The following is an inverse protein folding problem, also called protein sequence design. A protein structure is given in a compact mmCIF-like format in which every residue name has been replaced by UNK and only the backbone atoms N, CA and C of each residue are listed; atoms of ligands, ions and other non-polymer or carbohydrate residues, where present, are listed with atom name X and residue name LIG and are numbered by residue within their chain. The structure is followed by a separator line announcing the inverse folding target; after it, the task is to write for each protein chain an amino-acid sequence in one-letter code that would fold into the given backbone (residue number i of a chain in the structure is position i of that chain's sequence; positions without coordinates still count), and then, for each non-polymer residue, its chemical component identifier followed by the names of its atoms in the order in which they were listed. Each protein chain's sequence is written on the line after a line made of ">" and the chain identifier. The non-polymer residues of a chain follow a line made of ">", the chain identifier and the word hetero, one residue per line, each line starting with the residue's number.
data_IF_738957320126
#
_entry.id   IF_738957320126
#
_cell.length_a   1.000
_cell.length_b   1.000
_cell.length_c   1.000
_cell.angle_alpha   90.00
_cell.angle_beta   90.00
_cell.angle_gamma   90.00
#
_symmetry.space_group_name_H-M   'P 1'
#
loop_
_entity.id
_entity.type
_entity.pdbx_description
1 polymer ?
#
# COMPACT_ATOMS: atom_id res chain seq x y z
N UNK A 1 -20.80 7.95 -3.75
CA UNK A 1 -19.66 7.02 -3.52
C UNK A 1 -19.20 6.60 -4.13
N UNK A 2 -18.02 6.02 -4.46
CA UNK A 2 -17.26 5.47 -5.51
C UNK A 2 -17.24 3.58 -5.12
N UNK A 3 -17.39 2.46 -5.52
CA UNK A 3 -16.70 1.25 -5.56
C UNK A 3 -15.54 1.38 -6.33
N UNK A 4 -14.14 0.64 -5.67
CA UNK A 4 -13.00 0.31 -6.44
C UNK A 4 -12.77 -0.51 -5.74
N UNK A 5 -11.62 -1.65 -6.62
CA UNK A 5 -11.08 -2.64 -6.34
C UNK A 5 -9.76 -2.27 -5.68
N UNK A 6 -9.51 -3.03 -4.51
CA UNK A 6 -8.15 -1.99 -3.99
C UNK A 6 -6.76 -3.35 -5.02
N UNK A 7 -5.62 -3.10 -5.55
CA UNK A 7 -5.09 -3.59 -6.13
C UNK A 7 -4.03 -2.86 -6.99
N UNK A 8 -3.28 -2.94 -7.03
CA UNK A 8 -2.22 -1.86 -7.38
C UNK A 8 -2.25 -1.99 -9.59
N UNK A 9 -2.43 -1.12 -10.36
CA UNK A 9 -2.72 -0.86 -11.59
C UNK A 9 -1.93 0.17 -12.14
N UNK A 10 -1.68 0.36 -13.18
CA UNK A 10 -0.85 1.67 -14.24
C UNK A 10 -1.66 1.03 -15.58
N UNK A 11 -1.51 2.11 -16.33
CA UNK A 11 -2.19 2.15 -17.75
C UNK A 11 -2.19 0.79 -18.40
N UNK A 12 -0.59 0.17 -18.95
CA UNK A 12 -0.43 -0.77 -19.23
C UNK A 12 -0.39 -2.34 -18.88
N UNK A 13 0.09 -2.03 -17.50
CA UNK A 13 0.17 -3.75 -16.42
C UNK A 13 1.28 -4.42 -17.05
N UNK A 14 2.17 -4.18 -17.79
CA UNK A 14 3.34 -4.91 -18.12
C UNK A 14 3.87 -5.68 -17.34
N UNK A 15 3.96 -5.28 -16.41
CA UNK A 15 4.69 -6.24 -14.80
C UNK A 15 3.57 -5.93 -13.82
N UNK A 16 3.38 -6.88 -12.97
CA UNK A 16 2.31 -7.53 -12.31
C UNK A 16 2.87 -8.65 -10.90
N UNK A 17 2.71 -8.26 -10.04
CA UNK A 17 3.32 -8.89 -8.85
C UNK A 17 3.10 -8.39 -6.80
N UNK A 18 3.57 -9.06 -6.41
CA UNK A 18 3.43 -8.95 -4.80
C UNK A 18 4.17 -7.97 -4.84
N UNK A 19 3.91 -6.89 -3.43
CA UNK A 19 4.37 -6.31 -2.35
C UNK A 19 3.98 -6.49 -0.82
N UNK A 20 5.17 -6.86 -0.28
CA UNK A 20 5.38 -7.05 0.92
C UNK A 20 6.01 -6.49 1.77
N UNK A 21 5.33 -5.99 2.99
CA UNK A 21 6.23 -5.13 4.10
C UNK A 21 5.93 -5.63 5.66
N UNK A 22 7.44 -5.70 6.53
CA UNK A 22 7.47 -5.77 7.75
C UNK A 22 6.72 -4.00 8.46
N UNK A 23 6.59 -4.68 9.68
CA UNK A 23 5.82 -3.04 10.68
C UNK A 23 7.19 -2.38 11.24
N UNK A 24 7.14 -1.45 10.88
CA UNK A 24 8.44 -0.75 11.59
C UNK A 24 7.83 -0.67 13.45
N UNK A 25 8.76 -1.14 14.16
CA UNK A 25 8.39 -0.89 15.62
C UNK A 25 9.03 0.48 16.27
N UNK A 26 9.26 1.45 15.30
CA UNK A 26 9.74 2.82 15.77
C UNK A 26 8.65 4.10 15.78
N UNK A 27 8.77 3.86 14.37
CA UNK A 27 8.18 5.38 13.42
C UNK A 27 7.61 4.41 12.45
N UNK A 28 6.58 3.81 12.63
CA UNK A 28 5.61 3.00 11.32
C UNK A 28 4.55 4.10 10.66
N UNK A 29 4.31 3.76 9.53
CA UNK A 29 2.83 4.23 8.60
C UNK A 29 1.88 4.73 9.56
N UNK A 30 1.65 3.90 10.29
CA UNK A 30 0.45 4.34 11.45
C UNK A 30 0.77 6.03 12.31
N UNK A 31 1.77 5.55 12.59
CA UNK A 31 2.38 6.66 13.62
C UNK A 31 2.58 7.88 12.98
N UNK A 32 3.08 7.59 11.65
CA UNK A 32 2.95 8.58 10.61
C UNK A 32 1.56 9.37 10.60
N UNK A 33 0.29 8.87 9.91
CA UNK A 33 -0.67 8.94 10.00
C UNK A 33 -1.02 10.06 11.34
N UNK A 34 -1.28 9.35 11.98
CA UNK A 34 -1.34 10.02 13.62
C UNK A 34 -0.86 11.12 13.48
N UNK A 35 0.45 11.45 13.38
CA UNK A 35 1.38 12.91 14.28
C UNK A 35 0.56 13.62 12.61
N UNK A 36 0.29 13.36 11.86
CA UNK A 36 0.25 14.19 10.54
C UNK A 36 -1.89 14.57 10.94
N UNK A 37 -2.35 13.81 11.72
CA UNK A 37 -4.12 14.35 12.19
C UNK A 37 -4.51 13.01 11.20
N UNK A 38 -3.98 12.46 9.99
CA UNK A 38 -5.04 11.58 9.33
C UNK A 38 -5.56 10.57 9.68
N UNK A 39 -4.96 9.66 10.88
CA UNK A 39 -5.44 8.62 11.77
C UNK A 39 -6.14 8.83 12.91
N UNK A 40 -7.52 8.89 13.25
CA UNK A 40 -7.90 9.16 14.76
C UNK A 40 -7.77 7.65 15.70
N UNK A 41 -7.91 7.92 16.74
CA UNK A 41 -8.33 6.94 17.74
C UNK A 41 -9.37 6.49 17.10
N UNK A 42 -9.51 5.11 17.06
CA UNK A 42 -10.94 4.44 17.18
C UNK A 42 -10.81 3.85 15.25
N UNK A 43 -9.75 4.38 14.84
CA UNK A 43 -9.47 4.39 13.51
C UNK A 43 -8.45 3.57 12.95
N UNK A 44 -8.33 2.54 12.40
CA UNK A 44 -7.87 1.57 11.56
C UNK A 44 -7.74 1.65 10.35
N UNK A 45 -6.25 1.48 10.22
CA UNK A 45 -5.51 1.66 8.40
C UNK A 45 -5.24 0.49 7.94
N UNK A 46 -6.25 -0.18 6.62
CA UNK A 46 -6.33 -1.31 6.22
C UNK A 46 -5.67 -1.61 4.87
N UNK A 47 -4.91 -0.09 4.55
CA UNK A 47 -4.59 -0.39 2.93
C UNK A 47 -3.67 1.14 3.08
N UNK A 48 -2.62 0.73 1.87
CA UNK A 48 -1.81 1.64 1.01
C UNK A 48 -1.61 1.62 -0.02
N UNK A 49 -1.32 2.35 -1.10
CA UNK A 49 -1.05 2.73 -2.22
C UNK A 49 -0.31 3.62 -2.04
N UNK A 50 0.87 3.22 -3.37
CA UNK A 50 1.88 4.29 -3.65
C UNK A 50 1.98 4.20 -5.17
N UNK A 51 1.67 5.48 -5.63
CA UNK A 51 1.79 5.71 -6.80
C UNK A 51 2.85 7.03 -7.36
N UNK A 52 3.86 6.44 -8.74
CA UNK A 52 4.38 6.96 -9.28
C UNK A 52 3.68 7.08 -10.97
N UNK A 53 4.01 8.77 -11.03
CA UNK A 53 2.86 8.51 -12.16
C UNK A 53 3.84 8.87 -13.34
N UNK A 54 5.08 9.26 -13.58
CA UNK A 54 5.92 9.31 -14.17
C UNK A 54 7.44 9.10 -14.05
N UNK A 55 8.05 7.67 -14.63
CA UNK A 55 9.30 7.90 -14.27
C UNK A 55 10.10 7.25 -15.42
N UNK A 56 9.86 8.70 -16.29
CA UNK A 56 10.63 8.84 -17.55
C UNK A 56 12.39 9.15 -17.60
N UNK A 57 13.52 8.18 -17.44
CA UNK A 57 14.41 9.03 -17.69
C UNK A 57 15.65 10.17 -16.87
N UNK A 58 14.90 11.22 -16.18
CA UNK A 58 15.86 11.61 -15.12
C UNK A 58 15.08 11.19 -14.20
N UNK A 59 15.78 11.62 -13.09
CA UNK A 59 14.69 11.21 -11.51
C UNK A 59 14.23 12.61 -11.30
N UNK A 60 13.22 12.64 -12.02
CA UNK A 60 12.15 13.55 -12.14
C UNK A 60 10.99 13.46 -10.41
N UNK A 61 10.53 12.04 -11.11
CA UNK A 61 9.69 11.85 -9.86
C UNK A 61 10.70 11.61 -8.17
N UNK A 62 10.35 12.64 -7.43
CA UNK A 62 11.09 12.25 -6.47
C UNK A 62 9.67 11.68 -5.02
N UNK A 63 8.84 12.13 -5.59
CA UNK A 63 7.74 11.37 -4.70
C UNK A 63 6.57 10.54 -5.16
N UNK A 64 5.74 10.10 -4.49
CA UNK A 64 4.69 9.18 -4.72
C UNK A 64 3.62 10.03 -3.92
N UNK A 65 2.05 9.41 -4.80
CA UNK A 65 1.08 9.64 -4.29
C UNK A 65 0.66 8.74 -3.56
N UNK A 66 0.24 9.26 -2.37
CA UNK A 66 0.38 7.74 -1.32
C UNK A 66 -0.80 7.99 -1.48
N UNK A 67 -1.91 6.63 -1.04
CA UNK A 67 -3.11 6.67 -0.75
C UNK A 67 -3.42 5.93 0.35
N UNK A 68 -3.70 6.40 1.85
CA UNK A 68 -4.06 5.45 2.94
C UNK A 68 -5.51 5.42 2.74
N UNK A 69 -6.00 3.83 3.02
CA UNK A 69 -7.01 3.54 3.38
C UNK A 69 -7.38 3.35 4.94
N UNK A 70 -8.34 4.10 5.68
CA UNK A 70 -8.49 3.92 6.96
C UNK A 70 -10.50 3.68 7.25
N UNK A 71 -10.39 3.04 8.27
CA UNK A 71 -11.61 2.31 8.43
C UNK A 71 -12.25 2.61 10.00
N UNK A 72 -13.21 3.12 10.11
CA UNK A 72 -13.77 3.38 11.92
C UNK A 72 -14.18 1.83 12.29
N UNK A 73 -13.81 0.91 11.64
CA UNK A 73 -13.55 -0.63 12.72
C UNK A 73 -12.05 -0.39 13.49
N UNK A 74 -12.15 -0.60 14.72
CA UNK A 74 -10.96 -0.80 15.64
C UNK A 74 -10.27 -2.11 15.74
N UNK A 75 -9.19 -2.15 15.24
CA UNK A 75 -8.35 -3.34 15.49
C UNK A 75 -8.65 -4.34 14.49
N UNK A 76 -7.73 -5.36 14.12
CA UNK A 76 -7.86 -6.67 13.14
C UNK A 76 -9.01 -7.14 13.04
N UNK A 77 -9.40 -7.58 14.07
CA UNK A 77 -10.72 -8.61 14.38
C UNK A 77 -11.86 -8.15 14.09
N UNK A 78 -11.93 -6.97 14.08
CA UNK A 78 -13.33 -6.04 13.88
C UNK A 78 -13.47 -5.50 12.48
N UNK A 79 -12.49 -5.55 11.75
CA UNK A 79 -12.26 -5.40 10.00
C UNK A 79 -12.60 -6.51 9.85
N UNK A 80 -11.66 -7.56 9.97
CA UNK A 80 -11.76 -9.29 9.62
C UNK A 80 -13.32 -9.50 9.57
N UNK A 81 -14.00 -9.21 11.05
CA UNK A 81 -15.17 -9.62 10.84
C UNK A 81 -16.80 -8.97 10.07
N UNK A 82 -15.77 -7.77 9.49
CA UNK A 82 -16.61 -6.75 8.41
C UNK A 82 -16.58 -7.36 7.54
N UNK A 83 -15.73 -7.67 7.00
CA UNK A 83 -14.99 -8.42 5.43
C UNK A 83 -15.90 -9.79 5.26
N UNK A 84 -16.09 -10.40 6.70
CA UNK A 84 -16.53 -12.25 6.40
C UNK A 84 -18.40 -11.67 6.20
N UNK A 85 -18.61 -10.28 6.46
CA UNK A 85 -20.08 -10.76 5.98
C UNK A 85 -20.18 -10.59 4.53
N UNK A 86 -18.76 -10.05 3.90
CA UNK A 86 -19.14 -10.33 2.24
C UNK A 86 -19.43 -8.76 1.89
N UNK A 87 -19.89 -7.60 2.34
CA UNK A 87 -20.24 -6.63 2.47
C UNK A 87 -19.06 -5.74 1.87
N UNK A 88 -18.99 -4.75 0.54
CA UNK A 88 -17.62 -3.91 0.91
C UNK A 88 -17.43 -3.07 2.24
N UNK A 89 -15.96 -3.07 2.30
CA UNK A 89 -15.71 -2.65 3.37
C UNK A 89 -15.40 -0.95 3.29
N UNK A 90 -16.51 -0.09 4.01
CA UNK A 90 -16.79 1.30 4.17
C UNK A 90 -15.06 2.02 4.50
N UNK A 91 -14.27 2.99 3.74
CA UNK A 91 -13.08 3.38 4.23
C UNK A 91 -13.11 4.73 4.00
N UNK A 92 -12.35 5.22 4.31
CA UNK A 92 -11.87 6.88 4.19
C UNK A 92 -10.54 6.52 3.60
N UNK A 93 -10.15 7.53 2.00
CA UNK A 93 -9.47 7.91 1.67
C UNK A 93 -8.57 9.02 1.88
N UNK A 94 -7.32 8.54 1.71
CA UNK A 94 -6.26 9.75 2.81
C UNK A 94 -5.81 9.54 1.68
N UNK A 95 -5.18 11.56 0.69
CA UNK A 95 -4.07 10.76 0.13
C UNK A 95 -3.07 12.32 0.40
N UNK A 96 -1.83 11.80 0.04
CA UNK A 96 -0.87 12.89 0.19
C UNK A 96 0.38 12.88 -0.72
N UNK A 97 1.22 13.63 -0.74
CA UNK A 97 2.58 13.42 -1.30
C UNK A 97 3.49 12.59 -0.60
N UNK A 98 4.48 12.16 -0.80
CA UNK A 98 5.88 12.15 0.29
C UNK A 98 6.80 11.66 -0.75
N UNK A 99 8.25 11.74 -0.23
CA UNK A 99 9.17 11.77 -0.90
C UNK A 99 9.49 10.10 -0.96
N UNK A 100 9.29 9.17 -1.93
CA UNK A 100 10.04 7.81 -2.25
C UNK A 100 10.53 7.65 -1.37
N UNK A 101 11.85 8.35 -0.51
CA UNK A 101 13.05 7.06 0.29
C UNK A 101 12.17 7.62 1.59
N UNK A 102 11.32 8.40 1.86
CA UNK A 102 10.49 8.59 3.34
C UNK A 102 9.52 7.77 3.17
N UNK A 103 9.18 7.20 2.00
CA UNK A 103 7.99 6.56 2.02
C UNK A 103 8.59 4.97 2.55
N UNK A 104 9.53 4.46 1.82
CA UNK A 104 10.43 3.44 2.50
C UNK A 104 10.79 3.21 3.66
N UNK A 105 10.93 4.09 4.28
CA UNK A 105 11.67 4.32 5.81
C UNK A 105 10.23 4.06 6.73
N UNK A 106 8.97 4.16 6.35
CA UNK A 106 7.88 3.54 7.74
C UNK A 106 7.83 2.33 7.39
N UNK A 107 8.70 1.34 6.85
CA UNK A 107 8.52 -0.17 7.21
C UNK A 107 10.03 -0.33 7.78
N UNK A 108 10.17 -1.35 8.09
CA UNK A 108 11.15 -2.21 8.99
C UNK A 108 12.16 -3.31 7.64
N UNK A 109 11.15 -3.67 6.74
CA UNK A 109 11.49 -4.18 5.64
C UNK A 109 10.43 -3.92 4.30
N UNK A 110 11.08 -4.06 3.27
CA UNK A 110 10.12 -3.29 1.68
C UNK A 110 10.31 -4.55 0.83
N UNK A 111 9.70 -5.34 0.57
CA UNK A 111 9.67 -5.68 -1.21
C UNK A 111 8.98 -5.68 -2.19
N UNK A 112 9.42 -5.49 -3.17
CA UNK A 112 8.23 -5.68 -4.31
C UNK A 112 8.81 -6.89 -5.45
N UNK A 113 7.92 -7.70 -5.98
CA UNK A 113 8.54 -8.97 -6.94
C UNK A 113 7.55 -8.73 -7.94
N UNK A 114 8.11 -8.67 -9.09
CA UNK A 114 6.98 -8.06 -10.02
C UNK A 114 7.72 -9.34 -10.97
N UNK A 115 6.41 -9.53 -12.00
CA UNK A 115 6.97 -10.59 -13.35
C UNK A 115 6.16 -9.56 -14.69
N UNK A 116 6.88 -10.27 -15.52
CA UNK A 116 6.50 -9.49 -17.15
C UNK A 116 4.72 -10.78 -17.44
N UNK A 117 3.93 -9.49 -17.21
CA UNK A 117 2.39 -9.80 -16.85
C UNK A 117 1.94 -10.81 -15.74
N UNK A 118 2.74 -11.00 -14.93
CA UNK A 118 2.52 -11.78 -13.35
C UNK A 118 2.69 -13.30 -13.67
N UNK A 119 3.63 -13.45 -14.81
CA UNK A 119 3.58 -14.79 -15.26
C UNK A 119 3.93 -15.42 -14.22
N UNK A 120 5.32 -15.20 -13.72
CA UNK A 120 6.05 -15.57 -12.15
C UNK A 120 5.89 -15.70 -11.11
N UNK A 121 4.62 -15.19 -10.86
CA UNK A 121 4.55 -14.65 -9.54
C UNK A 121 4.37 -15.94 -8.52
N UNK A 122 4.28 -15.93 -7.26
CA UNK A 122 4.40 -17.56 -6.55
C UNK A 122 4.64 -18.60 -7.42
N UNK A 123 5.66 -18.50 -7.97
CA UNK A 123 6.24 -19.43 -8.70
C UNK A 123 7.70 -19.94 -7.99
N UNK A 124 7.85 -21.21 -8.05
CA UNK A 124 9.53 -21.59 -7.56
C UNK A 124 10.11 -21.40 -8.70
N UNK A 125 11.25 -21.07 -9.01
CA UNK A 125 12.54 -20.91 -10.08
C UNK A 125 13.65 -21.52 -9.69
N UNK A 126 14.57 -21.68 -10.52
CA UNK A 126 15.26 -22.57 -10.68
C UNK A 126 16.89 -21.76 -11.26
N UNK A 127 17.73 -21.22 -10.83
CA UNK A 127 19.15 -20.44 -11.04
C UNK A 127 19.94 -21.55 -10.99
N UNK A 128 21.11 -21.15 -12.52
CA UNK A 128 22.20 -22.07 -12.15
C UNK A 128 23.09 -20.36 -11.79
N UNK A 129 23.68 -20.80 -10.75
CA UNK A 129 24.73 -20.09 -10.26
C UNK A 129 25.55 -18.92 -11.37
#
# INVERSE_FOLDING_TARGET
>A
MGKENFHASVQYNDFKGTAASDRKDTFSIEQYLTKKGFLNEGEFLVGIEAYARELSGKAQTTDFEVTALVTRYEGFDNVQAALDSGEPLKVKKIQFPMQIVEFFTLFKRFQISISNHGLIDQRDVIFDD
#
